data_IF_116088107532
#
_entry.id   IF_116088107532
#
_cell.length_a   1.000
_cell.length_b   1.000
_cell.length_c   1.000
_cell.angle_alpha   90.00
_cell.angle_beta   90.00
_cell.angle_gamma   90.00
#
_symmetry.space_group_name_H-M   'P 1'
#
loop_
_entity.id
_entity.type
_entity.pdbx_description
1 polymer ?
#
# COMPACT_ATOMS: atom_id res chain seq x y z
N UNK A 1 2.92 10.01 -12.12
CA UNK A 1 2.71 11.57 -11.54
C UNK A 1 3.23 11.51 -10.06
N UNK A 2 3.15 10.46 -9.02
CA UNK A 2 3.15 10.37 -7.88
C UNK A 2 4.59 9.85 -7.57
N UNK A 3 5.68 10.06 -8.20
CA UNK A 3 6.93 9.66 -8.06
C UNK A 3 6.95 8.08 -7.78
N UNK A 4 5.76 7.52 -7.96
CA UNK A 4 6.07 6.03 -7.33
C UNK A 4 7.22 5.12 -8.13
N UNK A 5 8.84 4.30 -7.92
CA UNK A 5 9.60 4.01 -8.36
C UNK A 5 9.38 2.40 -8.52
N UNK A 6 8.49 1.86 -7.16
CA UNK A 6 8.56 0.65 -7.70
C UNK A 6 6.85 0.54 -6.94
N UNK A 7 6.31 -0.92 -7.42
CA UNK A 7 5.43 -1.72 -7.17
C UNK A 7 5.60 -3.13 -6.55
N UNK A 8 4.72 -3.51 -5.11
CA UNK A 8 5.34 -4.32 -4.61
C UNK A 8 4.39 -5.06 -4.51
N UNK A 9 3.41 -6.11 -4.96
CA UNK A 9 1.92 -6.82 -4.60
C UNK A 9 1.95 -7.63 -3.46
N UNK A 10 1.51 -7.77 -2.85
CA UNK A 10 1.30 -8.27 -1.51
C UNK A 10 0.27 -9.41 -1.02
N UNK A 11 0.52 -10.46 -0.26
CA UNK A 11 -1.17 -10.85 0.07
C UNK A 11 -1.00 -10.90 1.50
N UNK A 12 -2.21 -9.98 1.98
CA UNK A 12 -2.47 -10.06 2.59
C UNK A 12 -3.66 -11.32 3.97
N UNK A 13 -3.93 -11.35 4.93
CA UNK A 13 -4.57 -12.29 5.45
C UNK A 13 -6.36 -12.12 4.61
N UNK A 14 -6.71 -10.95 4.89
CA UNK A 14 -8.05 -10.65 4.40
C UNK A 14 -8.06 -10.72 2.71
N UNK A 15 -7.04 -10.91 1.72
CA UNK A 15 -6.67 -11.00 0.94
C UNK A 15 -7.63 -11.92 -0.14
N UNK A 16 -8.76 -11.96 -0.98
CA UNK A 16 -9.54 -13.19 -1.68
C UNK A 16 -9.05 -12.52 -3.20
N UNK A 17 -9.28 -14.23 -3.52
CA UNK A 17 -8.58 -15.13 -3.08
C UNK A 17 -7.52 -15.14 -3.04
N UNK A 18 -7.01 -16.16 -2.69
CA UNK A 18 -5.53 -16.74 -2.83
C UNK A 18 -5.53 -17.35 -3.83
N UNK A 19 -4.96 -16.64 -5.29
CA UNK A 19 -5.02 -17.34 -6.77
C UNK A 19 -3.44 -18.43 -6.65
N UNK A 20 -3.70 -19.52 -7.45
CA UNK A 20 -2.39 -20.61 -7.63
C UNK A 20 -1.19 -19.83 -8.22
N UNK A 21 -0.22 -20.32 -8.78
CA UNK A 21 0.86 -19.72 -8.98
C UNK A 21 0.60 -19.31 -10.82
N UNK A 22 -0.11 -20.07 -11.55
CA UNK A 22 -1.02 -19.59 -12.60
C UNK A 22 -1.01 -18.36 -12.60
N UNK A 23 -1.84 -18.06 -11.85
CA UNK A 23 -2.59 -17.05 -11.80
C UNK A 23 -2.49 -15.69 -11.73
N UNK A 24 -0.78 -15.71 -10.84
CA UNK A 24 -0.22 -14.95 -9.93
C UNK A 24 0.45 -14.72 -11.47
N UNK A 25 1.30 -14.94 -12.11
CA UNK A 25 1.75 -15.01 -13.24
C UNK A 25 1.23 -14.65 -14.43
N UNK A 26 -0.23 -14.33 -14.89
CA UNK A 26 -0.95 -14.04 -15.52
C UNK A 26 -0.80 -12.58 -15.09
N UNK A 27 -1.47 -12.51 -13.61
CA UNK A 27 -1.79 -11.13 -13.19
C UNK A 27 -0.42 -10.28 -12.98
N UNK A 28 0.65 -10.91 -12.73
CA UNK A 28 2.51 -9.87 -13.30
C UNK A 28 2.17 -9.53 -14.40
N UNK A 29 2.39 -10.39 -15.31
CA UNK A 29 1.98 -10.05 -17.31
C UNK A 29 1.33 -8.95 -17.34
N UNK A 30 -0.38 -8.99 -16.69
CA UNK A 30 -1.36 -8.01 -16.84
C UNK A 30 -0.75 -6.57 -16.05
N UNK A 31 -0.16 -6.46 -14.85
CA UNK A 31 -0.09 -5.82 -14.75
C UNK A 31 1.53 -4.46 -15.25
N UNK A 32 2.59 -5.36 -15.45
CA UNK A 32 3.06 -5.22 -16.24
C UNK A 32 2.80 -4.07 -17.78
N UNK A 33 1.78 -4.82 -18.28
CA UNK A 33 1.03 -3.90 -19.06
C UNK A 33 0.23 -2.88 -19.03
N UNK A 34 -0.13 -2.88 -17.90
CA UNK A 34 -0.86 -1.57 -17.94
C UNK A 34 0.27 -0.95 -16.97
N UNK A 35 1.06 -0.66 -16.51
CA UNK A 35 2.38 0.09 -15.99
C UNK A 35 2.68 0.86 -17.32
N UNK A 36 3.29 -0.15 -18.32
CA UNK A 36 4.09 0.69 -19.91
C UNK A 36 2.60 1.35 -19.97
N UNK A 37 1.72 0.84 -20.28
CA UNK A 37 0.63 2.09 -21.35
C UNK A 37 0.48 3.20 -20.18
N UNK A 38 0.39 3.47 -18.96
CA UNK A 38 0.16 4.11 -17.76
C UNK A 38 1.67 5.09 -18.01
N UNK A 39 2.51 5.36 -18.21
CA UNK A 39 3.92 5.81 -17.76
C UNK A 39 4.09 6.10 -19.44
N UNK A 40 3.24 6.14 -20.59
CA UNK A 40 3.23 6.40 -21.90
C UNK A 40 1.99 7.63 -22.19
N UNK A 41 0.94 7.77 -21.26
CA UNK A 41 0.54 8.51 -20.93
C UNK A 41 0.87 9.93 -20.14
N UNK A 42 1.74 9.32 -19.14
CA UNK A 42 2.27 10.00 -18.04
C UNK A 42 3.87 10.73 -18.82
N UNK A 43 4.08 10.62 -20.14
CA UNK A 43 5.30 10.70 -20.43
C UNK A 43 6.81 10.36 -19.14
N UNK A 44 6.70 9.78 -18.42
CA UNK A 44 7.43 9.00 -17.84
C UNK A 44 8.57 8.58 -18.28
N UNK A 45 9.68 8.67 -18.02
CA UNK A 45 11.25 8.27 -18.73
C UNK A 45 11.23 6.87 -17.55
N UNK A 46 11.43 6.97 -16.56
CA UNK A 46 11.32 5.44 -16.07
C UNK A 46 9.88 4.77 -15.30
N UNK A 47 10.13 3.77 -15.87
CA UNK A 47 8.95 2.71 -15.60
C UNK A 47 9.20 2.34 -13.79
N UNK A 48 7.71 2.33 -13.27
CA UNK A 48 7.90 1.52 -12.25
C UNK A 48 8.45 0.06 -11.79
N UNK A 49 9.31 -0.60 -11.30
CA UNK A 49 9.62 -1.96 -11.04
C UNK A 49 8.53 -2.53 -10.64
N UNK A 50 8.18 -3.47 -11.20
CA UNK A 50 7.18 -5.11 -10.53
C UNK A 50 7.77 -5.97 -9.48
N UNK A 51 8.10 -5.56 -8.49
CA UNK A 51 8.25 -6.92 -7.67
C UNK A 51 7.35 -7.62 -7.57
N UNK A 52 8.36 -9.18 -7.70
CA UNK A 52 7.10 -10.40 -7.44
C UNK A 52 6.25 -10.25 -6.13
N UNK A 53 5.17 -10.89 -6.41
CA UNK A 53 4.06 -11.03 -5.38
C UNK A 53 4.95 -11.35 -3.56
N UNK A 54 4.77 -10.95 -2.92
CA UNK A 54 5.17 -11.14 -1.05
C UNK A 54 4.29 -11.59 0.20
N UNK A 55 4.28 -11.91 0.76
CA UNK A 55 3.78 -11.93 1.96
C UNK A 55 3.37 -10.50 2.57
N UNK A 56 2.32 -10.43 3.72
CA UNK A 56 2.43 -9.24 4.14
C UNK A 56 3.80 -8.88 5.23
N UNK A 57 4.21 -9.63 5.92
CA UNK A 57 6.01 -10.02 6.38
C UNK A 57 6.99 -9.29 5.77
N UNK A 58 6.68 -10.64 4.38
CA UNK A 58 8.12 -10.03 3.56
C UNK A 58 8.07 -8.43 3.12
N UNK A 59 6.97 -7.56 3.03
CA UNK A 59 6.91 -6.71 2.68
C UNK A 59 7.46 -5.39 4.59
N UNK A 60 7.10 -5.88 5.16
CA UNK A 60 7.60 -4.97 6.23
C UNK A 60 9.24 -4.96 6.47
N UNK A 61 9.54 -6.21 6.36
CA UNK A 61 11.28 -6.55 5.90
C UNK A 61 12.01 -6.18 4.73
N UNK A 62 11.26 -5.65 3.70
CA UNK A 62 11.52 -4.88 3.02
C UNK A 62 12.16 -3.51 3.17
N UNK A 63 10.85 -3.06 3.52
CA UNK A 63 10.22 -1.49 4.60
C UNK A 63 11.49 -1.39 5.50
N UNK A 64 12.12 -2.08 6.23
CA UNK A 64 13.31 -1.50 6.82
C UNK A 64 14.53 -0.86 6.37
N UNK A 65 14.76 -0.89 5.13
CA UNK A 65 15.46 -0.56 4.14
C UNK A 65 15.17 0.82 3.59
N UNK A 66 13.92 1.15 4.29
CA UNK A 66 13.03 2.81 3.88
C UNK A 66 12.98 3.74 4.79
N UNK A 67 13.10 4.97 5.02
CA UNK A 67 13.48 5.80 6.29
C UNK A 67 12.00 6.03 7.01
N UNK A 68 11.34 5.86 5.92
CA UNK A 68 9.91 5.52 6.54
C UNK A 68 8.42 5.22 6.07
N UNK A 69 7.58 4.27 7.05
CA UNK A 69 6.93 3.15 6.28
C UNK A 69 5.55 3.68 7.05
N UNK A 70 4.63 3.91 6.24
CA UNK A 70 3.24 4.20 6.34
C UNK A 70 2.02 2.72 5.89
N UNK A 71 1.32 2.25 7.21
CA UNK A 71 0.17 2.02 6.81
C UNK A 71 -0.81 2.46 6.91
N UNK A 72 -1.51 2.19 5.47
CA UNK A 72 -3.20 2.79 5.50
C UNK A 72 -3.98 2.37 6.01
N UNK A 73 -4.34 2.62 7.33
CA UNK A 73 -5.33 1.66 8.07
C UNK A 73 -6.63 2.74 8.32
N UNK A 74 -8.29 1.67 8.00
CA UNK A 74 -9.71 2.71 7.70
C UNK A 74 -10.07 2.74 9.16
N UNK A 75 -9.71 1.56 10.07
CA UNK A 75 -9.97 2.42 11.67
C UNK A 75 -8.77 3.50 12.22
N UNK A 76 -7.96 3.64 11.70
CA UNK A 76 -7.05 4.97 12.59
C UNK A 76 -7.80 6.26 12.15
N UNK A 77 -7.57 6.54 13.39
CA UNK A 77 -8.38 7.97 13.26
C UNK A 77 -7.35 9.07 13.37
N UNK A 78 -5.94 8.81 13.35
CA UNK A 78 -4.76 9.82 12.91
C UNK A 78 -4.62 10.14 11.81
N UNK A 79 -4.73 11.20 11.49
CA UNK A 79 -4.41 11.72 9.58
C UNK A 79 -3.07 11.38 9.46
N UNK A 80 -2.28 10.69 8.01
CA UNK A 80 -0.77 11.04 7.86
C UNK A 80 0.02 12.68 8.22
N UNK A 81 -1.36 13.62 8.07
CA UNK A 81 -0.98 15.08 8.50
C UNK A 81 -0.63 15.05 9.98
N UNK A 82 -1.14 14.61 10.75
CA UNK A 82 -1.21 14.78 12.04
C UNK A 82 0.23 14.12 12.37
N UNK A 83 0.52 13.18 11.75
CA UNK A 83 1.58 11.80 12.20
C UNK A 83 2.67 12.61 11.96
N UNK A 84 3.13 13.51 10.34
CA UNK A 84 4.13 13.71 10.15
C UNK A 84 4.72 15.37 10.48
N UNK A 85 6.13 15.45 11.28
CA UNK A 85 6.29 16.77 11.72
C UNK A 85 6.11 17.58 10.81
N UNK A 86 5.81 18.96 10.88
CA UNK A 86 6.01 19.69 9.50
C UNK A 86 7.19 20.43 8.99
N UNK A 87 8.56 20.03 9.65
CA UNK A 87 9.64 20.50 9.64
C UNK A 87 10.56 19.13 10.10
N UNK A 88 10.78 18.12 9.59
CA UNK A 88 11.59 17.12 10.16
C UNK A 88 13.12 17.71 9.69
N UNK A 89 14.10 17.32 10.03
CA UNK A 89 16.21 17.88 10.41
C UNK A 89 16.30 17.44 8.96
N UNK A 90 15.73 16.02 8.55
CA UNK A 90 16.19 15.30 7.03
C UNK A 90 14.69 14.99 6.73
N UNK A 91 13.69 15.45 4.97
CA UNK A 91 12.92 14.66 5.01
C UNK A 91 13.52 13.39 4.20
N UNK A 92 12.63 11.96 4.78
CA UNK A 92 12.80 10.71 4.53
C UNK A 92 13.13 10.74 2.74
N UNK A 93 13.98 10.56 2.10
CA UNK A 93 14.06 9.67 0.81
C UNK A 93 13.41 8.49 0.08
N UNK A 94 13.57 7.45 0.84
CA UNK A 94 12.77 6.45 0.77
C UNK A 94 11.67 6.35 1.71
N UNK A 95 10.55 6.45 0.84
CA UNK A 95 9.20 5.67 1.29
C UNK A 95 8.53 4.62 1.06
N UNK A 96 8.20 3.68 1.89
CA UNK A 96 7.13 2.76 2.04
C UNK A 96 5.71 3.45 1.67
N UNK A 97 5.02 3.14 1.24
CA UNK A 97 3.49 2.93 1.23
C UNK A 97 2.69 1.84 1.42
N UNK A 98 2.14 1.28 2.13
CA UNK A 98 0.93 0.14 2.40
C UNK A 98 -0.46 0.43 2.45
N UNK A 99 -0.80 -0.07 1.26
CA UNK A 99 -2.30 -0.05 1.05
C UNK A 99 -3.22 -1.62 1.44
N UNK A 100 -3.78 -1.36 2.40
CA UNK A 100 -4.18 -2.83 2.51
C UNK A 100 -5.40 -3.56 1.51
N UNK A 101 -5.99 -4.44 1.17
CA UNK A 101 -6.84 -4.94 0.50
C UNK A 101 -8.75 -4.63 0.55
N UNK A 102 -9.18 -4.77 -0.12
CA UNK A 102 -10.96 -3.74 0.15
C UNK A 102 -11.70 -4.70 1.16
N UNK A 103 -10.64 -5.64 2.14
CA UNK A 103 -11.11 -6.20 3.21
C UNK A 103 -10.54 -5.71 4.38
N UNK A 104 -9.80 -4.60 4.14
CA UNK A 104 -8.79 -4.21 4.70
C UNK A 104 -7.51 -5.06 5.54
N UNK A 105 -7.04 -4.48 6.32
CA UNK A 105 -6.18 -5.08 7.32
C UNK A 105 -6.55 -5.61 8.48
N UNK A 106 -5.93 -6.86 9.23
CA UNK A 106 -6.66 -7.72 10.48
C UNK A 106 -5.86 -6.99 11.82
N UNK A 107 -6.42 -6.92 12.91
CA UNK A 107 -5.76 -6.55 13.56
C UNK A 107 -4.68 -6.89 14.11
N UNK A 108 -3.90 -8.40 14.12
CA UNK A 108 -3.02 -8.67 14.09
C UNK A 108 -1.85 -8.58 13.22
N UNK A 109 -2.24 -7.84 11.93
CA UNK A 109 -1.37 -7.67 10.78
C UNK A 109 -0.94 -5.92 11.21
N UNK A 110 -1.67 -5.22 11.88
CA UNK A 110 -1.67 -4.21 12.47
C UNK A 110 -0.80 -4.30 13.54
N UNK A 111 -0.98 -4.64 14.31
CA UNK A 111 -0.06 -5.09 15.53
C UNK A 111 1.38 -5.32 15.28
N UNK A 112 1.80 -6.46 14.00
CA UNK A 112 2.87 -6.96 13.55
C UNK A 112 3.34 -5.64 13.12
N UNK A 113 2.79 -4.80 12.19
CA UNK A 113 3.24 -3.59 11.73
C UNK A 113 3.73 -2.34 12.14
N UNK A 114 2.83 -2.39 13.69
CA UNK A 114 3.13 -1.45 14.53
C UNK A 114 4.82 -1.53 14.85
N UNK A 115 5.06 -3.22 15.37
CA UNK A 115 6.00 -3.65 15.95
C UNK A 115 7.11 -3.92 15.10
N UNK A 116 6.93 -3.69 14.05
CA UNK A 116 7.89 -3.31 13.27
C UNK A 116 8.46 -2.08 12.96
N UNK A 117 7.81 -0.91 13.77
CA UNK A 117 8.09 0.58 13.29
C UNK A 117 7.49 0.75 12.01
N UNK A 118 6.49 0.77 11.98
CA UNK A 118 5.44 1.11 10.52
C UNK A 118 4.52 2.61 11.57
N UNK A 119 4.27 3.30 10.60
CA UNK A 119 3.57 4.84 11.07
C UNK A 119 1.92 4.34 10.61
N UNK A 120 1.39 3.98 11.45
CA UNK A 120 -0.11 3.74 11.00
C UNK A 120 -1.25 5.03 11.08
N UNK A 121 -1.54 5.10 10.14
CA UNK A 121 -2.08 6.63 9.21
C UNK A 121 -3.74 6.09 8.73
N UNK A 122 -4.34 7.06 9.23
CA UNK A 122 -5.98 7.05 8.29
C UNK A 122 -5.89 7.94 7.06
N UNK A 123 -7.01 7.41 6.59
CA UNK A 123 -6.77 8.10 4.94
C UNK A 123 -8.26 9.50 4.85
N UNK A 124 -8.44 9.51 6.10
CA UNK A 124 -9.33 10.42 6.58
C UNK A 124 -10.75 9.86 6.57
N UNK A 125 -11.85 10.61 6.80
CA UNK A 125 -13.11 10.66 6.95
C UNK A 125 -13.70 10.74 5.90
N UNK A 126 -13.28 11.25 4.16
CA UNK A 126 -14.01 10.96 3.43
C UNK A 126 -13.48 10.22 2.47
N UNK A 127 -12.87 9.10 2.69
CA UNK A 127 -12.66 8.10 2.14
C UNK A 127 -12.72 6.49 2.97
N UNK A 128 -14.16 6.52 3.32
CA UNK A 128 -15.26 5.92 3.70
C UNK A 128 -15.37 4.76 2.71
N UNK A 129 -15.00 3.82 2.25
CA UNK A 129 -15.51 2.72 1.19
C UNK A 129 -17.03 3.02 1.20
N UNK A 130 -17.41 3.01 -0.47
CA UNK A 130 -19.18 3.30 -0.77
C UNK A 130 -19.44 1.46 -0.59
N UNK A 131 -19.49 0.94 1.51
CA UNK A 131 -19.94 -0.27 0.73
C UNK A 131 -21.26 0.15 2.38
N UNK A 132 -22.23 0.77 2.14
CA UNK A 132 -23.08 1.14 3.38
C UNK A 132 -24.03 2.31 1.73
N UNK A 133 -25.08 1.39 0.85
CA UNK A 133 -26.22 1.38 0.52
C UNK A 133 -27.15 1.48 1.98
N UNK A 134 -27.24 2.48 2.68
CA UNK A 134 -28.19 2.22 3.67
C UNK A 134 -29.78 2.60 3.24
N UNK A 135 -30.75 1.42 2.79
CA UNK A 135 -32.23 1.82 2.34
C UNK A 135 -32.35 2.78 4.14
N UNK A 136 -32.74 3.97 4.15
CA UNK A 136 -33.74 4.36 4.88
C UNK A 136 -34.69 5.01 4.02
N UNK A 137 -36.20 4.14 4.50
CA UNK A 137 -37.25 4.37 4.55
C UNK A 137 -38.38 5.66 5.45
#
# INVERSE_FOLDING_TARGET
ELGVTRWIPFISERSVPRPGEKRLSARSQRWNKIVQESCKQCQRSKLPEIIKILTFEDVLDYGSSCDLQIVFYENESATLKSLMTPDPPSPPRKILLILGPEGGFSDQEIEIARAAGCVIAGLGSRIRSGTGCGRDR
#
